data_IF_018954395245
#
_entry.id   IF_018954395245
#
_cell.length_a   1.000
_cell.length_b   1.000
_cell.length_c   1.000
_cell.angle_alpha   90.00
_cell.angle_beta   90.00
_cell.angle_gamma   90.00
#
_symmetry.space_group_name_H-M   'P 1'
#
loop_
_entity.id
_entity.type
_entity.pdbx_description
1 polymer ?
#
# COMPACT_ATOMS: atom_id res chain seq x y z
N UNK A 1 -15.75 21.40 -16.22
CA UNK A 1 -15.38 20.81 -17.34
C UNK A 1 -16.48 19.55 -17.09
N UNK A 2 -17.54 19.89 -18.25
CA UNK A 2 -18.41 18.17 -18.27
C UNK A 2 -17.18 17.05 -18.96
N UNK A 3 -17.31 15.96 -18.07
CA UNK A 3 -16.99 15.19 -18.44
C UNK A 3 -17.64 14.54 -19.65
N UNK A 4 -16.88 14.26 -21.19
CA UNK A 4 -17.72 13.76 -22.29
C UNK A 4 -18.00 12.43 -21.64
N UNK A 5 -19.43 11.95 -21.94
CA UNK A 5 -19.60 10.79 -22.03
C UNK A 5 -19.21 10.06 -22.98
N UNK A 6 -17.99 9.19 -22.89
CA UNK A 6 -17.28 8.61 -24.19
C UNK A 6 -18.93 7.34 -24.85
N UNK A 7 -19.10 7.78 -25.91
CA UNK A 7 -20.36 6.92 -26.56
C UNK A 7 -19.48 5.63 -26.56
N UNK A 8 -20.80 4.74 -26.05
CA UNK A 8 -20.51 3.26 -26.13
C UNK A 8 -19.58 2.33 -27.63
N UNK A 9 -18.48 2.22 -27.05
CA UNK A 9 -17.30 1.78 -28.25
C UNK A 9 -18.52 0.51 -28.67
N UNK A 10 -17.74 0.41 -30.14
CA UNK A 10 -18.05 -1.23 -30.32
C UNK A 10 -17.74 -2.87 -29.58
N UNK A 11 -17.03 -2.58 -29.15
CA UNK A 11 -15.88 -3.53 -28.26
C UNK A 11 -16.97 -3.58 -26.60
N UNK A 12 -17.19 -2.55 -26.10
CA UNK A 12 -17.89 -2.14 -25.15
C UNK A 12 -19.32 -2.66 -25.23
N UNK A 13 -20.19 -2.78 -26.34
CA UNK A 13 -21.03 -3.30 -26.66
C UNK A 13 -21.02 -4.88 -26.65
N UNK A 14 -20.33 -5.22 -27.54
CA UNK A 14 -19.70 -6.54 -27.34
C UNK A 14 -20.00 -6.99 -25.84
N UNK A 15 -19.09 -6.63 -25.31
CA UNK A 15 -18.88 -7.14 -23.41
C UNK A 15 -20.24 -6.90 -22.97
N UNK A 16 -20.80 -6.19 -23.43
CA UNK A 16 -22.46 -5.71 -22.29
C UNK A 16 -23.56 -6.91 -22.52
N UNK A 17 -23.01 -7.59 -23.87
CA UNK A 17 -23.98 -8.66 -24.01
C UNK A 17 -23.38 -10.14 -23.64
N UNK A 18 -22.64 -10.14 -22.78
CA UNK A 18 -22.11 -11.32 -22.28
C UNK A 18 -22.62 -11.01 -20.71
N UNK A 19 -22.97 -12.76 -20.57
CA UNK A 19 -23.49 -13.04 -19.58
C UNK A 19 -21.98 -13.72 -18.27
N UNK A 20 -21.64 -12.41 -17.45
CA UNK A 20 -20.40 -12.95 -16.46
C UNK A 20 -20.91 -13.47 -15.29
N UNK A 21 -20.61 -13.96 -14.39
CA UNK A 21 -20.64 -14.62 -12.99
C UNK A 21 -20.10 -13.22 -12.79
N UNK A 22 -20.99 -13.14 -11.29
CA UNK A 22 -20.15 -11.40 -10.48
C UNK A 22 -18.83 -12.11 -10.12
N UNK A 23 -18.16 -11.48 -10.07
CA UNK A 23 -16.95 -11.41 -9.12
C UNK A 23 -16.63 -10.66 -8.28
N UNK A 24 -15.57 -10.83 -7.79
CA UNK A 24 -15.10 -10.33 -6.33
C UNK A 24 -14.92 -8.70 -6.33
N UNK A 25 -14.75 -8.30 -8.13
CA UNK A 25 -14.38 -7.06 -8.21
C UNK A 25 -15.92 -6.30 -8.51
N UNK A 26 -16.78 -6.55 -8.72
CA UNK A 26 -18.33 -6.61 -9.10
C UNK A 26 -18.70 -6.05 -7.84
N UNK A 27 -18.86 -6.86 -6.47
CA UNK A 27 -18.96 -6.65 -4.98
C UNK A 27 -18.34 -5.72 -4.56
N UNK A 28 -17.45 -5.35 -4.75
CA UNK A 28 -16.63 -4.05 -4.52
C UNK A 28 -17.03 -2.84 -5.00
N UNK A 29 -17.12 -3.00 -6.85
CA UNK A 29 -17.88 -1.75 -7.02
C UNK A 29 -19.11 -1.42 -6.83
N UNK A 30 -19.97 -2.60 -6.14
CA UNK A 30 -21.04 -2.00 -5.56
C UNK A 30 -21.53 -1.76 -4.07
N UNK A 31 -20.32 -2.03 -2.97
CA UNK A 31 -20.29 -1.55 -2.03
C UNK A 31 -19.82 -0.27 -1.78
N UNK A 32 -18.41 0.44 -2.26
CA UNK A 32 -17.21 1.73 -2.84
C UNK A 32 -18.38 2.49 -3.72
N UNK A 33 -18.72 3.82 -2.97
CA UNK A 33 -18.95 4.43 -3.72
C UNK A 33 -17.43 5.51 -4.43
N UNK A 34 -17.43 5.37 -5.72
CA UNK A 34 -16.03 6.24 -6.13
C UNK A 34 -16.02 7.27 -6.15
N UNK A 35 -16.95 8.21 -6.38
CA UNK A 35 -17.53 9.37 -6.47
C UNK A 35 -16.56 10.62 -5.55
N UNK A 36 -16.45 10.26 -3.94
CA UNK A 36 -15.67 10.78 -3.17
C UNK A 36 -14.14 11.05 -3.28
N UNK A 37 -14.09 9.77 -3.81
CA UNK A 37 -12.06 9.38 -3.83
C UNK A 37 -12.11 9.75 -5.10
N UNK A 38 -12.86 10.03 -6.14
CA UNK A 38 -12.54 10.58 -7.47
C UNK A 38 -12.03 12.40 -7.49
N UNK A 39 -13.20 12.69 -6.68
CA UNK A 39 -13.18 13.80 -6.77
C UNK A 39 -11.79 14.48 -5.82
N UNK A 40 -11.27 13.54 -4.42
CA UNK A 40 -10.33 13.89 -3.56
C UNK A 40 -9.10 13.52 -4.58
N UNK A 41 -8.99 12.60 -5.51
CA UNK A 41 -7.49 12.32 -5.85
C UNK A 41 -7.49 13.70 -7.20
N UNK A 42 -8.77 13.95 -8.08
CA UNK A 42 -8.64 15.39 -8.94
C UNK A 42 -8.17 16.49 -7.97
N UNK A 43 -8.43 16.67 -6.92
CA UNK A 43 -8.21 17.62 -6.60
C UNK A 43 -6.86 17.65 -6.04
N UNK A 44 -6.24 16.75 -5.43
CA UNK A 44 -4.54 16.24 -4.90
C UNK A 44 -3.91 15.89 -6.07
N UNK A 45 -4.16 15.78 -6.86
CA UNK A 45 -3.55 15.39 -8.12
C UNK A 45 -4.00 16.32 -9.65
N UNK A 46 -4.16 17.59 -9.24
CA UNK A 46 -3.52 18.77 -10.35
C UNK A 46 -2.94 18.54 -11.02
N UNK A 47 -3.42 18.70 -12.69
CA UNK A 47 -2.30 19.18 -13.55
C UNK A 47 -2.34 20.22 -13.82
N UNK A 48 -0.99 20.38 -14.80
CA UNK A 48 -1.09 22.13 -15.69
C UNK A 48 -2.12 21.23 -16.78
N UNK A 49 -2.61 22.54 -17.20
CA UNK A 49 -3.57 22.58 -18.24
C UNK A 49 -2.70 22.76 -19.60
N UNK A 50 -1.62 22.85 -19.78
CA UNK A 50 -0.94 22.80 -20.78
C UNK A 50 0.36 21.88 -20.56
N UNK A 51 0.40 20.79 -20.07
CA UNK A 51 1.29 20.00 -20.36
C UNK A 51 1.56 19.36 -21.68
N UNK A 52 2.45 19.25 -22.30
CA UNK A 52 3.08 19.11 -23.38
C UNK A 52 3.01 17.60 -23.70
N UNK A 53 2.63 16.57 -24.27
CA UNK A 53 2.95 15.52 -24.26
C UNK A 53 1.47 14.50 -24.22
N UNK A 54 1.50 12.89 -24.12
CA UNK A 54 0.25 11.97 -24.47
C UNK A 54 -0.64 12.73 -22.66
N UNK A 55 -1.99 12.50 -23.35
CA UNK A 55 -3.02 13.19 -21.90
C UNK A 55 -2.64 11.57 -20.99
N UNK A 56 -2.40 12.58 -19.54
CA UNK A 56 -1.91 11.26 -18.74
C UNK A 56 -3.56 10.64 -18.04
N UNK A 57 -3.59 9.19 -17.61
CA UNK A 57 -4.69 8.37 -17.55
C UNK A 57 -5.16 9.10 -16.19
N UNK A 58 -6.79 9.26 -16.61
CA UNK A 58 -8.17 9.82 -15.16
C UNK A 58 -7.26 8.89 -13.93
N UNK A 59 -7.42 9.85 -12.72
CA UNK A 59 -6.94 9.30 -11.61
C UNK A 59 -7.50 7.98 -10.91
N UNK A 60 -9.19 8.47 -10.93
CA UNK A 60 -9.49 6.73 -10.36
C UNK A 60 -9.32 5.62 -11.35
N UNK A 61 -9.55 5.78 -12.26
CA UNK A 61 -8.71 4.40 -12.93
C UNK A 61 -7.39 3.99 -12.72
N UNK A 62 -6.29 4.76 -12.16
CA UNK A 62 -5.05 4.30 -12.30
C UNK A 62 -5.34 4.13 -10.33
N UNK A 63 -5.93 4.55 -9.65
CA UNK A 63 -6.13 3.62 -8.60
C UNK A 63 -6.52 2.61 -8.22
N UNK A 64 -7.69 2.85 -8.70
CA UNK A 64 -8.05 0.98 -9.01
C UNK A 64 -7.05 0.28 -9.86
N UNK A 65 -6.37 0.79 -10.84
CA UNK A 65 -5.12 -0.09 -10.95
C UNK A 65 -4.52 -0.75 -10.03
N UNK A 66 -4.35 0.59 -8.94
CA UNK A 66 -3.26 -0.10 -7.97
C UNK A 66 -3.88 -0.73 -6.89
N UNK A 67 -5.31 -0.71 -6.48
CA UNK A 67 -5.88 -1.73 -5.85
C UNK A 67 -5.46 -2.98 -6.29
N UNK A 68 -5.88 -3.62 -7.86
CA UNK A 68 -6.09 -4.84 -8.43
C UNK A 68 -4.86 -4.87 -7.87
N UNK A 69 -3.61 -4.39 -8.51
CA UNK A 69 -1.89 -5.19 -8.41
C UNK A 69 -1.96 -5.66 -6.44
N UNK A 70 -2.27 -4.67 -5.32
CA UNK A 70 -2.31 -5.18 -3.86
C UNK A 70 -3.24 -6.45 -3.65
N UNK A 71 -4.39 -6.57 -4.56
CA UNK A 71 -5.17 -7.46 -4.48
C UNK A 71 -4.93 -8.90 -4.92
N UNK A 72 -4.64 -8.84 -6.26
CA UNK A 72 -3.63 -10.02 -6.77
C UNK A 72 -2.58 -10.37 -6.72
N UNK A 73 -1.82 -9.33 -5.74
CA UNK A 73 -0.08 -9.70 -5.67
C UNK A 73 0.22 -9.49 -6.66
N UNK A 74 0.23 -8.88 -7.49
CA UNK A 74 1.18 -8.35 -9.15
C UNK A 74 2.31 -7.63 -8.79
N UNK A 75 3.34 -7.34 -10.04
CA UNK A 75 4.34 -6.94 -10.00
C UNK A 75 3.60 -5.95 -11.18
N UNK A 76 4.57 -4.67 -11.25
CA UNK A 76 4.07 -3.52 -12.47
C UNK A 76 3.93 -4.16 -13.42
N UNK A 77 5.25 -4.66 -14.07
CA UNK A 77 4.77 -6.09 -15.38
C UNK A 77 3.64 -6.67 -15.64
N UNK A 78 3.78 -7.15 -14.30
CA UNK A 78 2.12 -8.25 -14.67
C UNK A 78 1.12 -7.44 -14.62
N UNK A 79 1.10 -6.43 -13.94
CA UNK A 79 0.01 -5.64 -13.99
C UNK A 79 -0.54 -5.20 -15.09
N UNK A 80 -0.09 -4.85 -15.78
CA UNK A 80 0.25 -3.99 -17.40
C UNK A 80 -0.38 -5.70 -17.99
N UNK A 81 0.39 -6.82 -17.97
CA UNK A 81 -0.45 -7.77 -18.95
C UNK A 81 -1.43 -8.03 -18.61
N UNK A 82 -1.81 -8.43 -17.12
CA UNK A 82 -3.06 -8.49 -16.70
C UNK A 82 -4.62 -7.75 -16.85
N UNK A 83 -3.96 -6.37 -16.92
CA UNK A 83 -5.08 -5.46 -17.88
C UNK A 83 -5.40 -6.08 -19.15
N UNK A 84 -4.22 -5.86 -20.33
CA UNK A 84 -4.45 -6.27 -21.46
C UNK A 84 -5.00 -7.78 -21.66
N UNK A 85 -5.36 -8.76 -20.05
CA UNK A 85 -5.80 -9.99 -20.69
C UNK A 85 -7.14 -10.28 -20.45
N UNK A 86 -7.11 -9.22 -19.27
CA UNK A 86 -8.03 -9.70 -18.07
C UNK A 86 -9.52 -8.99 -18.58
N UNK A 87 -10.75 -9.08 -19.12
CA UNK A 87 -11.75 -8.55 -18.94
C UNK A 87 -12.44 -7.54 -17.84
N UNK A 88 -12.28 -8.96 -16.46
CA UNK A 88 -12.66 -8.41 -15.07
C UNK A 88 -11.89 -6.95 -14.73
N UNK A 89 -10.82 -7.06 -14.90
CA UNK A 89 -9.62 -5.83 -14.91
C UNK A 89 -9.91 -4.15 -15.32
N UNK A 90 -10.52 -4.75 -16.74
CA UNK A 90 -11.05 -3.79 -17.60
C UNK A 90 -11.93 -2.61 -17.50
N UNK A 91 -13.28 -4.11 -17.05
CA UNK A 91 -14.74 -3.07 -16.80
C UNK A 91 -14.18 -3.01 -15.01
N UNK A 92 -13.60 -3.27 -14.25
CA UNK A 92 -13.45 -2.49 -12.54
C UNK A 92 -12.42 -1.21 -13.13
N UNK A 93 -11.63 -1.19 -13.37
CA UNK A 93 -10.77 -0.06 -14.16
C UNK A 93 -11.75 1.14 -14.74
N UNK A 94 -12.44 0.66 -15.65
CA UNK A 94 -13.04 1.71 -17.12
C UNK A 94 -12.04 1.80 -17.87
N UNK A 95 -11.35 1.09 -18.29
CA UNK A 95 -10.59 0.90 -19.44
C UNK A 95 -11.51 0.22 -20.58
N UNK A 96 -11.86 0.50 -21.42
CA UNK A 96 -12.44 0.10 -22.67
C UNK A 96 -11.53 -0.94 -23.59
N UNK A 97 -11.74 -2.16 -24.09
CA UNK A 97 -10.75 -2.90 -24.81
C UNK A 97 -9.79 -1.70 -25.89
N UNK A 98 -10.48 -1.28 -26.34
CA UNK A 98 -9.77 -0.28 -27.38
C UNK A 98 -8.95 1.02 -26.67
N UNK A 99 -8.73 0.61 -25.37
CA UNK A 99 -8.17 1.67 -24.54
C UNK A 99 -6.73 1.73 -24.39
N UNK A 100 -5.81 2.48 -24.50
CA UNK A 100 -4.21 1.87 -24.23
C UNK A 100 -4.56 1.98 -22.66
N UNK A 101 -3.82 1.08 -22.03
CA UNK A 101 -3.53 0.29 -20.58
C UNK A 101 -1.88 1.13 -20.40
N UNK A 102 -2.13 1.37 -18.71
CA UNK A 102 -0.84 2.37 -18.80
C UNK A 102 -0.25 1.42 -18.64
N UNK A 103 1.08 1.92 -19.01
CA UNK A 103 2.54 0.63 -18.96
C UNK A 103 3.30 0.62 -17.71
N UNK A 104 3.96 -0.59 -17.06
CA UNK A 104 4.71 -0.62 -15.79
C UNK A 104 5.18 0.71 -15.05
N UNK A 105 6.08 1.62 -16.39
CA UNK A 105 6.53 2.83 -15.30
C UNK A 105 5.62 3.77 -15.14
N UNK A 106 4.46 4.01 -15.97
CA UNK A 106 3.26 4.69 -15.72
C UNK A 106 2.54 4.57 -14.83
N UNK A 107 2.09 3.14 -14.34
CA UNK A 107 1.98 2.24 -12.81
C UNK A 107 2.97 2.84 -11.52
N UNK A 108 4.06 2.70 -12.16
CA UNK A 108 4.69 3.45 -10.96
C UNK A 108 5.43 4.38 -10.56
N UNK A 109 5.22 5.49 -11.27
CA UNK A 109 5.13 6.79 -11.35
C UNK A 109 3.82 7.45 -11.00
N UNK A 110 2.73 6.91 -10.76
CA UNK A 110 1.40 7.00 -10.69
C UNK A 110 1.50 6.91 -8.68
N UNK A 111 1.41 5.63 -8.71
CA UNK A 111 2.43 5.31 -7.33
C UNK A 111 2.76 6.14 -6.21
N UNK A 112 3.86 6.51 -7.09
CA UNK A 112 5.19 7.40 -6.08
C UNK A 112 4.81 8.61 -6.05
N UNK A 113 4.02 9.10 -6.60
CA UNK A 113 3.04 10.36 -6.87
C UNK A 113 2.36 10.52 -5.69
N UNK A 114 1.16 9.55 -5.52
CA UNK A 114 0.74 9.43 -4.29
C UNK A 114 1.14 9.08 -3.02
N UNK A 115 2.32 8.32 -2.90
CA UNK A 115 3.31 8.40 -2.06
C UNK A 115 4.27 9.75 -1.71
N UNK A 116 4.39 10.57 -2.90
CA UNK A 116 4.96 12.03 -1.97
C UNK A 116 3.85 13.15 -1.87
N UNK A 117 2.89 12.37 -2.25
CA UNK A 117 1.73 13.56 -1.66
C UNK A 117 1.23 13.23 -0.05
N UNK A 118 1.33 11.95 0.75
CA UNK A 118 1.24 11.61 1.62
C UNK A 118 -0.04 11.59 1.80
N UNK A 119 -0.98 10.65 0.76
CA UNK A 119 -2.48 10.61 0.70
C UNK A 119 -2.90 8.86 0.98
N UNK A 120 -2.46 8.28 0.78
CA UNK A 120 -2.64 7.01 0.67
C UNK A 120 -3.65 6.16 2.11
N UNK A 121 -3.26 7.02 3.37
CA UNK A 121 -4.06 6.86 4.32
C UNK A 121 -5.18 7.50 4.00
N UNK A 122 -5.19 8.60 3.94
CA UNK A 122 -6.41 9.07 3.46
C UNK A 122 -7.47 8.51 2.88
N UNK A 123 -7.04 7.27 1.56
CA UNK A 123 -7.76 6.59 1.01
C UNK A 123 -8.19 5.91 1.38
N UNK A 124 -7.47 5.13 2.03
CA UNK A 124 -7.72 4.15 2.97
C UNK A 124 -8.94 4.76 3.95
N UNK A 125 -8.21 5.53 4.84
CA UNK A 125 -9.74 5.95 5.34
C UNK A 125 -10.99 6.18 4.82
N UNK A 126 -10.99 6.57 3.92
CA UNK A 126 -12.01 7.12 2.82
C UNK A 126 -12.92 5.50 2.55
N UNK A 127 -12.16 4.51 1.91
CA UNK A 127 -12.90 2.85 1.88
C UNK A 127 -13.24 2.18 3.10
N UNK A 128 -12.13 2.54 4.34
CA UNK A 128 -12.99 2.08 5.82
C UNK A 128 -13.97 2.38 6.12
N UNK A 129 -14.30 4.26 5.67
CA UNK A 129 -15.40 4.32 6.34
C UNK A 129 -16.69 4.15 5.40
N UNK A 130 -16.36 3.68 4.12
CA UNK A 130 -17.69 3.32 3.65
C UNK A 130 -18.18 1.71 4.01
N UNK A 131 -17.51 0.67 4.13
CA UNK A 131 -17.14 -0.57 4.47
C UNK A 131 -17.38 -0.57 5.98
N UNK A 132 -17.77 0.52 6.90
CA UNK A 132 -17.77 0.57 8.12
C UNK A 132 -19.17 1.06 8.47
N UNK A 133 -19.10 2.30 7.30
CA UNK A 133 -20.74 2.71 7.39
C UNK A 133 -22.47 1.89 6.47
N UNK A 134 -21.63 0.45 6.17
CA UNK A 134 -22.89 -0.18 5.49
C UNK A 134 -22.68 -1.43 6.90
N UNK A 135 -21.76 -1.30 7.97
CA UNK A 135 -21.88 -2.40 8.93
C UNK A 135 -20.90 -3.57 8.63
N UNK A 136 -20.07 -3.83 7.38
CA UNK A 136 -19.45 -4.62 6.97
C UNK A 136 -17.90 -4.76 8.31
N UNK A 137 -17.63 -3.88 8.44
CA UNK A 137 -16.60 -3.86 9.68
C UNK A 137 -16.52 -3.34 10.90
N UNK A 138 -16.51 -4.91 11.75
CA UNK A 138 -16.18 -4.93 13.37
C UNK A 138 -15.37 -4.05 14.11
N UNK A 139 -15.86 -2.83 14.39
CA UNK A 139 -15.10 -2.46 15.69
C UNK A 139 -14.85 -3.01 16.95
N UNK A 140 -15.05 -3.89 17.25
CA UNK A 140 -15.08 -4.96 18.64
C UNK A 140 -14.33 -5.91 18.32
N UNK A 141 -12.82 -5.00 18.52
CA UNK A 141 -11.83 -5.92 19.45
C UNK A 141 -10.74 -5.66 18.22
N UNK A 142 -9.62 -6.35 17.97
CA UNK A 142 -8.78 -6.15 17.27
C UNK A 142 -7.51 -6.58 17.33
N UNK A 143 -7.05 -7.80 16.93
CA UNK A 143 -5.67 -8.18 16.29
C UNK A 143 -5.00 -7.18 15.99
N UNK A 144 -3.78 -7.43 16.48
CA UNK A 144 -2.33 -6.34 16.68
C UNK A 144 -1.02 -7.08 16.43
N UNK A 145 -0.72 -7.35 15.13
CA UNK A 145 0.89 -7.97 15.00
C UNK A 145 1.63 -7.16 14.17
N UNK A 146 3.00 -7.34 14.85
CA UNK A 146 3.87 -6.39 13.84
C UNK A 146 5.20 -7.51 13.56
N UNK A 147 5.12 -7.28 12.03
CA UNK A 147 6.00 -8.21 11.14
C UNK A 147 7.29 -7.57 10.95
N UNK A 148 8.53 -8.10 10.74
CA UNK A 148 9.39 -7.79 10.21
C UNK A 148 9.55 -7.55 8.30
N UNK A 149 9.75 -7.03 8.14
CA UNK A 149 10.10 -6.66 6.47
C UNK A 149 11.39 -6.46 5.85
N UNK A 150 12.25 -7.21 5.78
CA UNK A 150 13.76 -6.65 5.23
C UNK A 150 13.83 -6.06 4.19
N UNK A 151 14.83 -4.85 3.77
CA UNK A 151 14.88 -4.26 3.06
C UNK A 151 15.93 -4.86 2.15
N UNK A 152 15.60 -4.99 0.53
CA UNK A 152 16.37 -5.33 -0.35
C UNK A 152 17.85 -4.21 -0.58
N UNK A 153 17.84 -3.41 0.25
CA UNK A 153 18.82 -2.85 0.21
C UNK A 153 19.91 -2.94 1.51
N UNK A 154 20.39 -3.63 1.99
CA UNK A 154 21.53 -3.93 2.82
C UNK A 154 22.85 -3.33 2.79
N UNK A 155 22.80 -2.97 4.07
CA UNK A 155 23.96 -2.28 4.33
C UNK A 155 25.34 -3.59 3.65
N UNK A 156 26.35 -2.69 2.80
CA UNK A 156 27.47 -3.33 2.81
C UNK A 156 28.54 -4.13 3.22
N UNK A 157 28.41 -3.23 4.55
CA UNK A 157 29.45 -3.71 6.03
C UNK A 157 29.33 -3.83 6.98
N UNK A 158 27.82 -4.11 7.52
CA UNK A 158 27.64 -4.25 8.99
C UNK A 158 27.81 -5.38 9.50
N UNK A 159 28.11 -6.33 8.63
CA UNK A 159 28.47 -7.96 9.08
C UNK A 159 29.83 -8.12 9.46
N UNK A 160 30.98 -7.59 9.08
CA UNK A 160 32.23 -7.59 8.94
C UNK A 160 32.53 -7.15 10.85
N UNK A 161 31.81 -6.27 11.51
CA UNK A 161 32.38 -5.24 12.90
C UNK A 161 31.93 -6.12 13.79
N UNK A 162 31.14 -7.53 13.52
CA UNK A 162 30.99 -8.45 15.02
C UNK A 162 31.89 -9.65 14.37
N UNK A 163 33.17 -9.50 14.49
CA UNK A 163 33.89 -10.47 14.72
C UNK A 163 34.61 -10.82 16.01
N UNK A 164 34.22 -11.78 16.52
CA UNK A 164 35.14 -12.64 17.19
C UNK A 164 34.98 -12.28 19.02
N UNK A 165 34.71 -11.02 19.66
CA UNK A 165 34.93 -11.11 20.93
C UNK A 165 33.44 -11.16 21.87
N UNK A 166 32.54 -11.29 20.99
CA UNK A 166 31.20 -11.37 22.42
C UNK A 166 30.30 -12.29 21.98
N UNK A 167 31.19 -13.38 21.75
CA UNK A 167 29.91 -14.81 21.70
C UNK A 167 29.86 -15.25 23.09
N UNK A 168 30.01 -14.47 24.32
CA UNK A 168 29.61 -14.91 25.42
C UNK A 168 29.41 -13.49 26.04
N UNK A 169 28.07 -13.38 26.41
CA UNK A 169 27.39 -12.77 27.89
C UNK A 169 26.10 -12.06 26.99
N UNK A 170 24.55 -12.67 27.61
CA UNK A 170 23.60 -11.65 28.30
C UNK A 170 22.78 -11.76 26.71
N UNK A 171 21.37 -11.39 27.14
CA UNK A 171 20.64 -11.38 26.25
C UNK A 171 20.19 -10.17 26.74
N UNK A 172 20.60 -8.55 26.46
CA UNK A 172 20.14 -7.44 26.81
C UNK A 172 19.90 -7.06 25.43
N UNK A 173 18.26 -6.87 25.06
CA UNK A 173 18.02 -5.85 24.37
C UNK A 173 18.88 -4.33 24.60
N UNK A 174 20.16 -4.45 23.80
CA UNK A 174 20.82 -3.15 24.02
C UNK A 174 20.30 -2.20 22.64
N UNK A 175 20.37 -0.90 22.75
CA UNK A 175 20.11 0.31 22.06
C UNK A 175 21.83 -0.05 21.57
N UNK A 176 21.74 0.74 20.31
CA UNK A 176 23.05 0.54 19.43
C UNK A 176 24.41 1.59 20.21
N UNK A 177 25.22 1.11 20.34
CA UNK A 177 26.16 2.44 21.00
C UNK A 177 26.15 3.35 19.80
N UNK A 178 26.16 4.31 20.67
CA UNK A 178 26.30 5.56 20.04
C UNK A 178 27.88 5.75 19.89
N UNK A 179 28.46 6.42 19.31
CA UNK A 179 30.23 6.66 19.54
C UNK A 179 31.35 5.58 19.74
N UNK A 180 31.37 4.49 19.02
CA UNK A 180 32.55 4.10 18.47
C UNK A 180 33.59 4.75 17.36
N UNK A 181 34.48 5.53 17.86
CA UNK A 181 35.03 6.13 16.44
C UNK A 181 35.99 5.46 15.38
N UNK A 182 35.95 4.33 15.47
CA UNK A 182 36.32 3.13 14.81
C UNK A 182 35.63 2.36 13.64
N UNK A 183 34.19 2.98 13.88
CA UNK A 183 33.25 2.30 13.57
C UNK A 183 32.77 3.05 12.06
N UNK A 184 32.78 3.26 10.70
CA UNK A 184 32.64 3.82 9.46
C UNK A 184 31.22 3.25 9.16
N UNK A 185 30.10 3.43 9.76
CA UNK A 185 29.06 3.22 9.60
C UNK A 185 28.43 3.70 7.87
N UNK A 186 28.84 2.84 6.76
CA UNK A 186 28.25 3.26 5.62
C UNK A 186 26.97 2.91 5.12
N UNK A 187 25.79 3.66 5.36
CA UNK A 187 24.48 3.25 5.22
C UNK A 187 24.23 2.87 3.87
N UNK A 188 23.21 2.30 3.16
CA UNK A 188 22.77 1.74 2.13
C UNK A 188 21.56 3.25 1.80
N UNK A 189 21.02 3.34 0.68
CA UNK A 189 20.57 4.61 0.19
C UNK A 189 18.92 4.28 0.63
N UNK A 190 18.78 3.44 1.41
CA UNK A 190 17.51 3.05 2.45
C UNK A 190 17.91 3.76 3.85
N UNK A 191 17.83 4.90 4.79
CA UNK A 191 18.48 5.85 5.31
C UNK A 191 17.44 5.25 6.38
N UNK A 192 15.88 5.01 6.09
CA UNK A 192 15.48 4.86 7.38
C UNK A 192 14.71 3.50 7.62
N UNK A 193 15.77 2.77 7.38
CA UNK A 193 15.59 1.10 7.57
C UNK A 193 16.95 0.64 8.44
N UNK A 194 16.22 0.16 9.69
CA UNK A 194 17.70 -0.25 10.87
C UNK A 194 17.92 -1.40 10.46
N UNK A 195 19.23 -1.96 11.52
CA UNK A 195 19.49 -3.81 12.18
C UNK A 195 18.53 -3.84 13.36
N UNK A 196 18.28 -5.18 13.01
CA UNK A 196 17.17 -5.81 14.41
C UNK A 196 17.54 -6.99 14.69
N UNK A 197 18.21 -7.57 15.98
CA UNK A 197 18.95 -8.75 16.15
C UNK A 197 17.68 -9.35 17.01
N UNK A 198 17.37 -10.59 16.07
CA UNK A 198 16.25 -11.51 16.52
C UNK A 198 16.80 -12.82 16.60
N UNK A 199 17.27 -13.96 17.43
CA UNK A 199 17.30 -15.15 17.64
C UNK A 199 18.66 -15.37 16.40
N UNK A 200 19.66 -15.03 16.97
CA UNK A 200 21.14 -15.15 16.09
C UNK A 200 20.93 -14.77 14.98
N UNK A 201 19.83 -14.19 14.61
CA UNK A 201 20.25 -13.39 12.93
C UNK A 201 19.98 -11.73 13.17
N UNK A 202 20.38 -11.11 11.82
CA UNK A 202 20.29 -10.02 12.05
C UNK A 202 19.57 -9.75 10.85
N UNK A 203 18.38 -8.55 10.94
CA UNK A 203 17.51 -8.64 10.07
C UNK A 203 17.84 -6.58 10.06
N UNK A 204 17.92 -6.35 8.54
CA UNK A 204 17.87 -4.52 8.21
C UNK A 204 16.45 -4.56 7.31
N UNK A 205 15.83 -3.92 8.04
CA UNK A 205 14.52 -3.74 7.18
C UNK A 205 13.67 -2.60 8.37
N UNK A 206 12.66 -3.13 8.32
CA UNK A 206 11.10 -2.25 9.09
C UNK A 206 10.66 -2.90 9.56
N UNK A 207 9.87 -2.85 10.88
CA UNK A 207 8.85 -3.56 11.48
C UNK A 207 7.45 -2.66 10.87
N UNK A 208 6.67 -3.65 10.65
CA UNK A 208 4.88 -2.86 10.11
C UNK A 208 4.15 -3.62 10.96
N UNK A 209 3.30 -2.74 11.61
CA UNK A 209 2.42 -3.15 12.76
C UNK A 209 1.19 -3.02 12.20
N UNK A 210 0.52 -3.47 12.11
CA UNK A 210 -1.25 -4.11 11.39
C UNK A 210 -1.96 -4.42 12.31
N UNK A 211 -2.98 -3.53 12.40
CA UNK A 211 -4.20 -3.68 12.88
C UNK A 211 -5.54 -3.90 12.24
N UNK A 212 -5.73 -5.76 12.46
CA UNK A 212 -7.16 -6.11 11.74
C UNK A 212 -8.58 -6.31 12.73
N UNK A 213 -9.47 -5.93 12.57
CA UNK A 213 -10.89 -6.41 12.84
C UNK A 213 -10.73 -8.17 13.61
N UNK A 214 -11.41 -8.11 14.35
CA UNK A 214 -11.48 -9.70 15.48
C UNK A 214 -11.92 -10.65 14.66
N UNK A 215 -12.87 -10.47 13.88
CA UNK A 215 -13.93 -11.17 13.32
C UNK A 215 -13.37 -11.93 11.26
N UNK A 216 -13.56 -11.00 10.54
CA UNK A 216 -13.26 -10.92 9.26
C UNK A 216 -11.60 -10.80 8.68
N UNK A 217 -10.94 -10.05 9.58
CA UNK A 217 -9.57 -9.76 8.98
C UNK A 217 -9.91 -8.31 8.42
N UNK A 218 -10.46 -7.24 8.37
CA UNK A 218 -10.33 -6.26 7.51
C UNK A 218 -9.52 -5.34 8.24
N UNK A 219 -8.41 -5.11 7.26
CA UNK A 219 -7.53 -3.73 7.61
C UNK A 219 -8.01 -2.32 8.28
N UNK A 220 -7.99 -2.59 9.47
CA UNK A 220 -8.30 -0.66 10.63
C UNK A 220 -7.26 -0.11 10.40
N UNK A 221 -5.90 -0.40 10.07
CA UNK A 221 -4.83 0.38 9.99
C UNK A 221 -3.59 -0.21 10.55
N UNK A 222 -2.13 0.70 9.57
CA UNK A 222 -1.28 0.43 9.62
C UNK A 222 -0.19 1.38 9.91
N UNK A 223 0.83 1.06 10.65
CA UNK A 223 2.30 1.61 10.81
C UNK A 223 3.33 0.72 10.30
N UNK A 224 4.34 1.43 9.86
CA UNK A 224 5.86 1.29 9.52
C UNK A 224 6.82 2.11 10.58
N UNK A 225 7.91 1.06 11.01
CA UNK A 225 8.95 1.53 11.64
C UNK A 225 10.35 1.28 11.38
N UNK A 226 10.98 1.85 11.70
CA UNK A 226 12.64 1.35 11.72
C UNK A 226 12.85 -0.01 12.36
N UNK A 227 13.10 -1.05 11.76
CA UNK A 227 13.13 -2.57 12.39
C UNK A 227 13.71 -2.83 14.56
N UNK A 228 14.71 -1.41 14.13
CA UNK A 228 15.07 -1.84 15.85
C UNK A 228 14.67 -0.75 16.54
N UNK A 229 13.07 -0.06 16.37
CA UNK A 229 12.01 0.43 17.41
C UNK A 229 11.17 -0.40 18.12
N UNK A 230 11.16 -0.28 19.88
CA UNK A 230 10.66 -1.38 20.27
C UNK A 230 8.97 -0.88 20.23
N UNK A 231 8.24 -2.21 20.71
CA UNK A 231 6.68 -2.23 19.73
C UNK A 231 5.91 -1.45 20.89
N UNK A 232 6.61 -1.53 22.11
CA UNK A 232 5.75 -0.93 23.30
C UNK A 232 5.39 0.36 23.34
N UNK A 233 6.23 0.74 22.74
CA UNK A 233 5.80 2.49 23.05
C UNK A 233 5.29 3.18 22.23
N UNK A 234 4.90 2.46 21.31
CA UNK A 234 4.07 3.39 19.95
C UNK A 234 2.88 2.19 19.66
N UNK A 235 2.70 1.40 20.67
CA UNK A 235 0.94 0.36 20.43
C UNK A 235 0.32 1.20 20.98
N UNK A 236 0.13 1.90 22.25
CA UNK A 236 -0.78 3.05 22.69
C UNK A 236 -1.43 4.07 21.69
N UNK A 237 -0.35 4.68 21.13
CA UNK A 237 -0.94 5.70 19.73
C UNK A 237 -1.19 4.96 18.87
N UNK A 238 -1.17 3.63 18.55
CA UNK A 238 -1.31 2.99 17.16
C UNK A 238 -3.12 2.79 17.39
N UNK A 239 -3.39 1.84 19.14
CA UNK A 239 -4.73 1.74 19.35
C UNK A 239 -5.33 2.79 19.05
N UNK A 240 -4.96 4.16 19.37
CA UNK A 240 -5.54 5.18 19.88
C UNK A 240 -6.58 5.70 18.56
N UNK A 241 -5.19 5.78 17.46
CA UNK A 241 -5.59 5.95 15.55
C UNK A 241 -6.40 5.07 14.94
N UNK A 242 -6.72 4.15 15.30
CA UNK A 242 -7.00 2.53 14.65
C UNK A 242 -8.91 2.61 15.47
N UNK A 243 -9.04 3.76 16.16
CA UNK A 243 -10.71 4.22 16.85
C UNK A 243 -11.48 3.10 17.15
N UNK A 244 -11.16 2.22 18.03
CA UNK A 244 -11.42 1.19 19.03
C UNK A 244 -12.75 1.37 19.35
N UNK A 245 -13.81 1.19 18.80
CA UNK A 245 -15.22 1.27 20.30
C UNK A 245 -14.55 0.18 21.55
N UNK A 246 -15.02 1.40 22.41
CA UNK A 246 -14.49 0.60 23.82
C UNK A 246 -15.84 -0.63 23.66
N UNK A 247 -15.01 -1.95 23.81
CA UNK A 247 -16.25 -3.03 24.17
C UNK A 247 -16.98 -2.86 25.30
N UNK A 248 -18.40 -3.43 25.18
CA UNK A 248 -19.33 -3.38 25.54
C UNK A 248 -18.95 -4.46 26.59
#
# INVERSE_FOLDING_TARGET
MAERKKAPRLGDYFLSKRKFKPTFLDEIDEIIDWKPIQAFLNKKLKRKANAIGNPAYPALPMFKVLLLQRWYNLSDPATEQALLDRFSFMRFTGFSVEDDVPDETTICRFRNGLIKLNVLDKLLDMINGQIGGKGLLVREGAVVDASVVESQRKPRKVIDVMSEDRAEEGEEEGDAPEDDPDVTVSFSDDRDAACLWKRRRAYYGYKIHVATDSRDGFLLGGHVTPANRSDAGKFERFVDAVSLEPGA
#
